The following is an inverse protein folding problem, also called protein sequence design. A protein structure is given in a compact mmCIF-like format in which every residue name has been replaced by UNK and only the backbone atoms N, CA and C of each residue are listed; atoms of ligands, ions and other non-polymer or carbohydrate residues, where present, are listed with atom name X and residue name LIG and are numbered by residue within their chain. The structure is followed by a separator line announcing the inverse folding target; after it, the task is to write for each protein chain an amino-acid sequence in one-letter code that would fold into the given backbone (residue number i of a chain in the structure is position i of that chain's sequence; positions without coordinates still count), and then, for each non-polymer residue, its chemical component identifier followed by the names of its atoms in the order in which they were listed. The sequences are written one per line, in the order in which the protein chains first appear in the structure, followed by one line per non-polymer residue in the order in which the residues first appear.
data_IF_986008171048
#
_entry.id   IF_986008171048
#
_cell.length_a   1.000
_cell.length_b   1.000
_cell.length_c   1.000
_cell.angle_alpha   90.00
_cell.angle_beta   90.00
_cell.angle_gamma   90.00
#
_symmetry.space_group_name_H-M   'P 1'
#
loop_
_entity.id
_entity.type
_entity.pdbx_description
1 polymer ?
#
# COMPACT_ATOMS: atom_id res chain seq x y z
N UNK A 1 16.82 -10.87 -26.48
CA UNK A 1 15.74 -9.86 -27.17
C UNK A 1 15.06 -8.99 -25.95
N UNK A 2 15.79 -7.77 -26.17
CA UNK A 2 15.42 -6.63 -25.25
C UNK A 2 13.93 -6.22 -25.01
N UNK A 3 13.20 -6.42 -24.38
CA UNK A 3 12.16 -5.71 -23.94
C UNK A 3 11.86 -4.35 -24.28
N UNK A 4 10.99 -3.99 -25.58
CA UNK A 4 11.26 -2.19 -26.01
C UNK A 4 10.18 -1.59 -24.66
N UNK A 5 11.15 -1.15 -24.16
CA UNK A 5 10.50 0.02 -23.15
C UNK A 5 9.40 0.90 -23.76
N UNK A 6 7.80 0.55 -23.49
CA UNK A 6 6.95 1.19 -23.92
C UNK A 6 6.86 2.41 -22.63
N UNK A 7 6.96 3.38 -22.57
CA UNK A 7 6.57 4.51 -21.49
C UNK A 7 5.01 4.48 -21.49
N UNK A 8 4.39 3.64 -20.84
CA UNK A 8 3.13 3.59 -20.72
C UNK A 8 2.44 5.08 -20.18
N UNK A 9 3.35 6.11 -19.38
CA UNK A 9 2.66 7.40 -19.35
C UNK A 9 3.62 8.07 -19.73
N UNK A 10 4.07 9.07 -20.05
CA UNK A 10 4.85 9.55 -21.17
C UNK A 10 5.15 10.71 -19.98
N UNK A 11 6.56 10.33 -19.73
CA UNK A 11 7.24 11.82 -19.08
C UNK A 11 7.37 11.57 -17.24
N UNK A 12 6.66 10.45 -16.87
CA UNK A 12 6.32 10.11 -15.21
C UNK A 12 7.80 9.24 -14.86
N UNK A 13 9.00 10.29 -14.61
CA UNK A 13 10.28 9.41 -13.94
C UNK A 13 9.47 10.21 -11.97
N UNK A 14 8.73 9.61 -11.95
CA UNK A 14 8.76 10.53 -10.21
C UNK A 14 9.42 9.61 -9.16
N UNK A 15 10.10 10.26 -8.95
CA UNK A 15 11.17 10.72 -7.70
C UNK A 15 10.76 10.60 -6.33
N UNK A 16 10.83 10.30 -5.56
CA UNK A 16 10.77 10.20 -4.06
C UNK A 16 11.80 10.75 -3.36
N UNK A 17 10.75 12.52 -2.22
CA UNK A 17 11.48 12.89 -1.63
C UNK A 17 11.19 13.18 0.05
N UNK A 18 11.90 12.26 0.72
CA UNK A 18 11.69 12.74 2.23
C UNK A 18 11.07 13.79 2.75
N UNK A 19 9.86 13.62 3.11
CA UNK A 19 9.21 15.05 4.10
C UNK A 19 10.61 14.73 5.39
N UNK A 20 11.30 16.24 5.64
CA UNK A 20 11.80 16.57 6.88
C UNK A 20 10.78 17.18 7.81
N UNK A 21 10.19 16.37 8.75
CA UNK A 21 9.61 16.92 9.73
C UNK A 21 10.75 17.25 10.68
N UNK A 22 10.31 19.24 10.52
CA UNK A 22 11.75 19.35 11.64
C UNK A 22 11.20 19.69 12.63
N UNK A 23 11.38 18.17 13.62
CA UNK A 23 11.39 18.19 15.14
C UNK A 23 11.79 18.95 16.13
N UNK A 24 10.83 20.29 16.40
CA UNK A 24 11.72 20.57 17.44
C UNK A 24 11.48 19.71 18.68
N UNK A 25 13.28 19.51 19.15
CA UNK A 25 13.25 18.58 20.32
C UNK A 25 12.80 19.37 21.38
N UNK A 26 11.90 18.77 22.49
CA UNK A 26 10.96 19.00 23.23
C UNK A 26 11.79 17.83 24.18
N UNK A 27 12.81 17.98 25.07
CA UNK A 27 13.58 17.06 25.96
C UNK A 27 12.63 17.03 27.31
N UNK A 28 11.27 16.29 27.63
CA UNK A 28 10.58 16.28 28.89
C UNK A 28 11.37 14.57 29.45
N UNK A 29 11.98 15.44 30.59
CA UNK A 29 12.34 14.10 31.29
C UNK A 29 11.19 13.93 32.37
N UNK A 30 11.02 12.29 31.97
CA UNK A 30 10.04 11.82 33.16
C UNK A 30 10.52 11.00 34.24
N UNK A 31 10.51 11.62 35.51
CA UNK A 31 11.03 10.83 36.51
C UNK A 31 9.64 9.88 36.87
N UNK A 32 11.25 8.41 36.56
CA UNK A 32 10.21 6.87 37.19
C UNK A 32 9.17 7.15 38.62
N UNK A 33 8.50 6.21 38.89
CA UNK A 33 7.88 6.06 39.67
C UNK A 33 7.65 4.56 40.04
N UNK A 34 8.40 4.31 40.61
CA UNK A 34 8.62 2.45 40.93
C UNK A 34 7.21 2.03 41.92
N UNK A 35 6.20 0.86 41.58
CA UNK A 35 5.83 0.40 42.89
C UNK A 35 5.26 -1.03 42.30
N UNK A 36 6.42 -2.03 43.54
CA UNK A 36 5.71 -2.98 43.25
C UNK A 36 4.76 -3.59 44.61
N UNK A 37 3.92 -4.69 44.14
CA UNK A 37 2.71 -4.68 44.96
C UNK A 37 2.04 -6.11 44.27
N UNK A 38 2.56 -7.24 44.63
CA UNK A 38 1.39 -8.74 44.54
C UNK A 38 0.75 -8.82 45.39
N UNK A 39 -0.52 -9.81 45.10
CA UNK A 39 -0.88 -10.67 46.08
C UNK A 39 -1.62 -12.10 45.56
N UNK A 40 -1.38 -12.77 45.22
CA UNK A 40 -1.64 -14.23 45.20
C UNK A 40 -3.34 -14.91 45.76
N UNK A 41 -3.74 -15.67 44.68
CA UNK A 41 -4.20 -16.59 45.28
C UNK A 41 -5.85 -17.17 44.95
N UNK A 42 -6.55 -17.68 44.45
CA UNK A 42 -7.85 -18.70 44.55
C UNK A 42 -8.68 -18.82 42.92
N UNK A 43 -8.02 -20.46 43.01
CA UNK A 43 -9.24 -21.39 42.25
C UNK A 43 -9.32 -22.51 43.21
N UNK A 44 -10.80 -23.58 42.92
CA UNK A 44 -11.41 -23.47 41.73
C UNK A 44 -13.07 -23.83 42.47
N UNK A 45 -13.93 -24.43 41.98
CA UNK A 45 -14.89 -25.14 41.70
C UNK A 45 -16.04 -24.97 41.01
N UNK A 46 -16.95 -25.31 40.12
CA UNK A 46 -17.73 -26.33 40.03
C UNK A 46 -19.16 -25.82 39.73
N UNK A 47 -19.75 -25.77 38.99
CA UNK A 47 -20.67 -26.76 38.59
C UNK A 47 -21.75 -26.37 37.25
N UNK A 48 -21.63 -27.14 36.31
CA UNK A 48 -23.07 -27.20 34.95
C UNK A 48 -24.31 -27.43 36.02
N UNK A 49 -25.75 -27.09 35.94
CA UNK A 49 -26.44 -27.83 35.02
C UNK A 49 -26.82 -27.75 33.81
N UNK A 50 -27.30 -28.45 33.08
CA UNK A 50 -28.61 -28.35 31.87
C UNK A 50 -30.25 -28.57 31.89
N UNK A 51 -30.41 -27.45 31.56
CA UNK A 51 -31.78 -28.15 31.18
C UNK A 51 -31.89 -27.76 29.85
N UNK A 52 -33.06 -28.75 29.43
CA UNK A 52 -33.47 -28.75 27.80
C UNK A 52 -35.20 -27.86 27.91
N UNK A 53 -35.38 -27.31 26.74
CA UNK A 53 -36.81 -27.01 26.43
C UNK A 53 -36.98 -26.26 25.37
N UNK A 54 -37.55 -26.98 24.31
CA UNK A 54 -38.23 -26.96 23.49
C UNK A 54 -39.11 -25.95 23.04
N UNK A 55 -39.58 -24.74 21.85
CA UNK A 55 -41.24 -24.98 21.44
C UNK A 55 -40.92 -23.74 20.62
N UNK A 56 -40.95 -24.04 19.06
CA UNK A 56 -41.59 -22.99 17.93
C UNK A 56 -42.97 -23.01 17.54
N UNK A 57 -43.52 -22.16 17.77
CA UNK A 57 -43.84 -21.35 16.06
C UNK A 57 -44.03 -20.19 15.68
N UNK A 58 -44.25 -19.21 14.64
CA UNK A 58 -44.37 -19.32 13.56
C UNK A 58 -44.86 -17.66 12.91
N UNK A 59 -43.96 -17.56 11.76
CA UNK A 59 -44.61 -16.08 10.98
C UNK A 59 -45.38 -15.17 11.44
N UNK A 60 -45.19 -13.59 11.22
CA UNK A 60 -44.24 -12.49 9.92
C UNK A 60 -45.26 -11.39 9.80
N UNK A 61 -45.33 -10.21 9.08
CA UNK A 61 -44.09 -10.30 7.99
C UNK A 61 -43.76 -8.96 8.24
N UNK A 62 -42.40 -7.99 7.68
CA UNK A 62 -42.70 -6.49 6.87
C UNK A 62 -41.89 -5.55 7.83
N UNK A 63 -40.25 -4.88 7.41
CA UNK A 63 -40.09 -4.35 5.96
C UNK A 63 -38.45 -4.24 5.88
N UNK A 64 -38.10 -4.84 4.90
CA UNK A 64 -36.80 -3.90 4.34
C UNK A 64 -36.31 -2.89 4.38
N UNK A 65 -35.20 -2.58 5.27
CA UNK A 65 -34.92 -1.22 4.53
C UNK A 65 -34.29 -0.99 3.44
N UNK A 66 -34.83 -0.48 2.40
CA UNK A 66 -34.48 -0.38 1.01
C UNK A 66 -32.49 0.06 1.89
N UNK A 67 -31.52 -0.97 0.56
CA UNK A 67 -30.18 -0.43 1.16
C UNK A 67 -30.41 1.17 0.54
N UNK A 68 -30.31 2.38 1.34
CA UNK A 68 -29.87 3.57 0.89
C UNK A 68 -28.67 3.38 0.20
N UNK A 69 -28.32 4.09 -1.16
CA UNK A 69 -27.16 4.22 -1.73
C UNK A 69 -26.47 4.94 -0.80
N UNK A 70 -25.85 4.71 0.43
CA UNK A 70 -24.72 5.64 1.35
C UNK A 70 -23.65 5.31 0.19
N UNK A 71 -23.39 6.20 -0.23
CA UNK A 71 -22.33 6.26 -0.95
C UNK A 71 -21.01 7.08 -0.02
N UNK A 72 -20.32 5.82 0.43
CA UNK A 72 -19.36 5.74 1.34
C UNK A 72 -18.80 6.63 1.11
N UNK A 73 -18.02 8.01 1.52
CA UNK A 73 -16.66 8.74 1.29
C UNK A 73 -15.94 7.94 1.02
N UNK A 74 -15.73 8.49 -0.42
CA UNK A 74 -14.28 7.42 -0.86
C UNK A 74 -13.09 8.20 -0.14
N UNK A 75 -12.74 7.40 0.89
CA UNK A 75 -11.66 7.67 1.50
C UNK A 75 -10.52 8.13 1.27
N UNK A 76 -10.00 8.81 0.51
CA UNK A 76 -8.85 9.25 -0.03
C UNK A 76 -7.76 9.91 1.24
N UNK A 77 -7.11 8.90 1.62
CA UNK A 77 -5.56 9.71 2.55
C UNK A 77 -4.31 9.89 1.61
N UNK A 78 -3.96 10.99 2.30
CA UNK A 78 -2.33 11.14 1.89
C UNK A 78 -1.79 10.43 2.40
N UNK A 79 -1.31 9.04 1.12
CA UNK A 79 -0.10 8.40 2.03
C UNK A 79 1.72 8.84 1.55
N UNK A 80 2.04 9.05 2.62
CA UNK A 80 3.89 8.81 2.27
C UNK A 80 4.15 8.24 1.10
N UNK A 81 4.83 8.21 0.63
CA UNK A 81 5.17 7.32 -0.41
C UNK A 81 6.58 6.28 -0.08
N UNK A 82 7.05 6.85 1.32
CA UNK A 82 8.14 5.58 2.31
C UNK A 82 7.06 4.48 2.94
N UNK A 83 5.62 4.66 3.28
CA UNK A 83 5.10 3.76 4.32
C UNK A 83 3.98 2.96 2.68
N UNK A 84 4.33 3.07 1.22
CA UNK A 84 3.86 2.63 0.69
C UNK A 84 3.69 1.00 0.90
N UNK A 85 2.19 0.13 0.66
CA UNK A 85 2.61 -1.35 0.83
C UNK A 85 2.21 -1.74 -0.63
N UNK A 86 2.28 -3.16 -0.97
CA UNK A 86 2.10 -3.99 -1.60
C UNK A 86 0.54 -4.10 -1.71
N UNK A 87 -0.29 -3.80 -2.90
CA UNK A 87 -1.74 -3.48 -2.87
C UNK A 87 -2.34 -2.50 -2.65
N UNK A 88 -2.01 -1.44 -2.34
CA UNK A 88 -1.85 -0.20 -1.90
C UNK A 88 -2.38 1.00 -3.67
N UNK A 89 -3.76 1.08 -3.22
CA UNK A 89 -4.19 1.99 -4.63
C UNK A 89 -4.23 3.21 -5.01
N UNK A 90 -3.90 3.42 -5.62
CA UNK A 90 -2.77 4.95 -5.75
C UNK A 90 -4.09 5.45 -6.54
N UNK A 91 -4.34 7.35 -6.76
CA UNK A 91 -3.79 8.41 -8.13
C UNK A 91 -2.80 9.16 -8.07
N UNK A 92 -2.81 9.49 -8.97
CA UNK A 92 -2.13 10.50 -9.32
C UNK A 92 -1.46 11.39 -8.69
N UNK A 93 -0.94 11.81 -8.66
CA UNK A 93 -0.49 13.20 -7.88
C UNK A 93 0.44 14.20 -8.61
N UNK A 94 0.00 15.21 -8.48
CA UNK A 94 0.31 16.82 -9.83
C UNK A 94 2.18 16.32 -9.48
N UNK A 95 3.12 16.36 -10.25
CA UNK A 95 4.58 16.38 -10.29
C UNK A 95 5.49 15.66 -10.54
N UNK A 96 6.69 16.19 -10.80
CA UNK A 96 7.98 15.04 -10.72
C UNK A 96 8.77 14.59 -9.53
N UNK A 97 8.36 15.22 -8.71
CA UNK A 97 8.64 14.59 -7.59
C UNK A 97 7.67 14.44 -6.56
N UNK A 98 7.74 13.68 -5.87
CA UNK A 98 6.17 13.23 -5.00
C UNK A 98 6.88 12.31 -3.85
N UNK A 99 6.24 13.53 -2.54
CA UNK A 99 6.23 12.96 -1.04
C UNK A 99 5.21 12.14 -0.95
N UNK A 100 4.28 12.65 -1.49
CA UNK A 100 3.08 12.69 -1.08
C UNK A 100 1.89 11.85 -2.38
N UNK A 101 1.66 10.78 -2.50
CA UNK A 101 0.41 10.08 -2.96
C UNK A 101 -0.40 9.92 -2.59
N UNK A 102 -1.94 10.22 -3.18
CA UNK A 102 -3.08 10.14 -2.53
C UNK A 102 -3.54 8.64 -2.27
N UNK A 103 -3.48 7.87 -1.53
CA UNK A 103 -4.09 6.56 -1.58
C UNK A 103 -5.42 6.47 -1.33
N UNK A 104 -6.08 5.43 -1.92
CA UNK A 104 -7.37 5.21 -2.01
C UNK A 104 -8.33 3.42 -1.87
N UNK A 105 -9.22 3.39 -1.29
CA UNK A 105 -9.38 2.02 -1.94
C UNK A 105 -9.65 1.39 -3.14
N UNK A 106 -8.94 -0.08 -3.41
CA UNK A 106 -9.23 -0.26 -4.17
C UNK A 106 -10.87 -0.44 -5.36
N UNK A 107 -11.56 -0.45 -4.44
CA UNK A 107 -13.03 -0.72 -4.72
C UNK A 107 -13.77 0.57 -5.40
N UNK A 108 -12.41 1.85 -5.48
CA UNK A 108 -13.18 2.81 -5.82
C UNK A 108 -11.65 3.07 -6.88
N UNK A 109 -12.34 4.10 -7.84
CA UNK A 109 -11.70 4.56 -9.09
C UNK A 109 -10.24 4.77 -8.80
N UNK A 110 -9.23 4.55 -9.58
CA UNK A 110 -8.11 4.58 -8.93
C UNK A 110 -6.85 4.58 -10.37
N UNK A 111 -6.08 5.20 -10.82
CA UNK A 111 -5.12 5.27 -11.86
C UNK A 111 -3.64 3.75 -11.37
N UNK A 112 -3.36 3.97 -10.17
CA UNK A 112 -2.07 3.14 -9.92
C UNK A 112 -2.72 1.88 -8.93
N UNK A 113 -1.53 0.89 -8.73
CA UNK A 113 -1.28 0.08 -7.78
C UNK A 113 -0.09 -0.41 -7.35
N UNK A 114 0.60 -0.27 -6.26
CA UNK A 114 1.43 -0.53 -6.38
C UNK A 114 1.81 -2.38 -6.09
N UNK A 115 2.48 -3.02 -6.99
CA UNK A 115 2.37 -4.50 -6.97
C UNK A 115 3.77 -5.10 -6.57
N UNK A 116 5.02 -4.32 -6.41
CA UNK A 116 6.29 -4.55 -5.81
C UNK A 116 7.14 -3.74 -5.09
N UNK A 117 7.80 -3.83 -4.01
CA UNK A 117 8.63 -3.24 -3.47
C UNK A 117 10.22 -3.76 -3.71
N UNK A 118 10.50 -3.22 -4.70
CA UNK A 118 12.23 -3.67 -4.72
C UNK A 118 13.09 -3.11 -3.48
N UNK A 119 14.18 -3.49 -3.20
CA UNK A 119 14.76 -3.04 -2.67
C UNK A 119 16.48 -2.86 -3.30
N UNK A 120 16.54 -2.00 -3.40
CA UNK A 120 18.67 -1.81 -4.00
C UNK A 120 19.45 -1.87 -3.30
N UNK A 121 20.48 -2.67 -3.96
CA UNK A 121 21.72 -3.37 -3.06
C UNK A 121 22.32 -1.22 -2.16
N UNK A 122 22.81 -1.46 -1.12
CA UNK A 122 23.13 -0.52 -0.43
C UNK A 122 24.61 -0.09 -0.99
N UNK A 123 24.57 1.43 -1.03
CA UNK A 123 26.11 1.99 -1.67
C UNK A 123 26.12 3.51 -1.23
N UNK A 124 27.21 3.43 -1.05
CA UNK A 124 27.22 4.96 -0.55
C UNK A 124 27.32 6.43 -1.50
N UNK A 125 26.83 6.20 -2.51
CA UNK A 125 27.16 6.89 -3.40
C UNK A 125 25.79 6.46 -4.02
N UNK A 126 25.14 7.63 -4.50
CA UNK A 126 23.67 8.04 -5.50
C UNK A 126 23.89 7.31 -6.76
N UNK A 127 23.58 6.46 -7.55
CA UNK A 127 23.65 5.71 -8.69
C UNK A 127 23.52 6.56 -9.44
N UNK A 128 24.29 6.83 -10.83
CA UNK A 128 23.98 6.98 -12.31
C UNK A 128 22.48 7.32 -12.34
N UNK A 129 22.07 8.04 -12.70
CA UNK A 129 20.52 8.28 -13.57
C UNK A 129 20.52 6.51 -14.13
N UNK A 130 21.19 6.53 -15.03
CA UNK A 130 20.96 5.15 -16.20
C UNK A 130 21.10 4.30 -15.85
N UNK A 131 21.77 3.94 -14.52
CA UNK A 131 22.23 2.56 -13.51
C UNK A 131 20.88 2.48 -13.12
N UNK A 132 20.08 3.36 -12.36
CA UNK A 132 19.21 3.32 -11.00
C UNK A 132 18.06 3.00 -12.64
N UNK A 133 17.92 3.75 -13.30
CA UNK A 133 16.75 3.63 -13.80
C UNK A 133 16.60 2.09 -14.52
N UNK A 134 18.00 1.83 -15.01
CA UNK A 134 17.84 0.36 -15.50
C UNK A 134 17.46 -0.98 -14.61
N UNK A 135 18.38 -0.59 -13.07
CA UNK A 135 18.04 -1.36 -12.16
C UNK A 135 16.35 -1.70 -12.13
N UNK A 136 15.78 -0.64 -11.97
CA UNK A 136 14.38 -0.31 -11.09
C UNK A 136 13.36 -0.97 -12.29
N UNK A 137 13.62 -0.59 -13.74
CA UNK A 137 12.84 -1.00 -14.74
C UNK A 137 12.96 -2.45 -14.35
N UNK A 138 14.08 -3.30 -14.53
CA UNK A 138 14.39 -4.82 -14.57
C UNK A 138 13.71 -5.35 -13.31
N UNK A 139 14.41 -4.93 -12.74
CA UNK A 139 13.26 -5.75 -11.13
C UNK A 139 12.03 -5.52 -10.49
N UNK A 140 11.45 -4.19 -11.25
CA UNK A 140 9.84 -4.29 -11.21
C UNK A 140 9.11 -5.19 -12.25
N UNK A 141 9.78 -5.17 -14.11
CA UNK A 141 9.46 -6.45 -15.14
C UNK A 141 9.82 -7.74 -14.40
N UNK A 142 10.59 -8.02 -13.68
CA UNK A 142 11.11 -9.57 -13.29
C UNK A 142 9.95 -9.64 -12.33
N UNK A 143 9.43 -8.57 -11.49
CA UNK A 143 8.05 -9.17 -10.23
C UNK A 143 6.66 -9.23 -10.72
N UNK A 144 6.69 -8.54 -12.51
CA UNK A 144 4.93 -8.18 -12.31
C UNK A 144 4.55 -9.23 -12.59
N UNK A 145 4.68 -10.28 -13.07
CA UNK A 145 4.09 -11.52 -13.45
C UNK A 145 3.35 -12.33 -12.18
N UNK A 146 4.34 -12.42 -11.14
CA UNK A 146 4.42 -12.62 -9.50
C UNK A 146 2.60 -12.12 -9.08
N UNK A 147 2.34 -10.89 -9.20
CA UNK A 147 1.37 -10.18 -8.85
C UNK A 147 -0.19 -10.13 -9.93
N UNK A 148 0.36 -9.79 -10.86
CA UNK A 148 -0.42 -10.17 -11.81
C UNK A 148 -1.21 -11.29 -12.39
N UNK A 149 -0.02 -12.12 -12.63
CA UNK A 149 -0.75 -13.71 -13.29
C UNK A 149 -0.55 -13.92 -14.84
N UNK A 150 0.17 -13.18 -15.27
CA UNK A 150 1.06 -13.00 -16.75
C UNK A 150 2.05 -12.38 -16.88
N UNK A 151 2.99 -12.53 -17.90
CA UNK A 151 3.84 -11.87 -18.51
C UNK A 151 3.41 -10.68 -18.65
N UNK A 152 4.84 -9.18 -18.43
CA UNK A 152 3.96 -8.52 -18.65
C UNK A 152 4.12 -7.74 -20.18
N UNK A 153 4.56 -8.46 -21.10
CA UNK A 153 4.79 -8.97 -22.41
C UNK A 153 3.04 -8.98 -23.11
N UNK A 154 2.39 -10.08 -22.33
CA UNK A 154 1.00 -10.21 -21.92
C UNK A 154 -0.12 -9.71 -21.89
N UNK A 155 0.56 -8.61 -20.54
CA UNK A 155 -0.50 -7.96 -20.11
C UNK A 155 -0.88 -6.23 -20.82
N UNK A 156 -2.40 -5.91 -20.71
CA UNK A 156 -2.96 -4.86 -21.32
C UNK A 156 -2.70 -3.73 -19.86
N UNK A 157 -2.06 -4.16 -19.08
CA UNK A 157 -1.53 -2.86 -17.86
C UNK A 157 -0.39 -2.60 -18.35
N UNK A 158 0.14 -1.74 -17.68
CA UNK A 158 1.52 -1.20 -17.90
C UNK A 158 1.86 -0.64 -16.27
N UNK A 159 3.59 -0.90 -15.98
CA UNK A 159 4.11 -0.64 -14.89
C UNK A 159 5.11 0.94 -15.19
N UNK A 160 5.23 1.57 -14.45
CA UNK A 160 6.35 2.35 -13.80
C UNK A 160 6.69 2.70 -12.89
N UNK A 161 7.58 3.06 -12.20
CA UNK A 161 8.77 2.69 -10.84
C UNK A 161 8.96 4.22 -10.22
N UNK A 162 8.83 4.11 -9.48
CA UNK A 162 8.71 5.49 -8.20
C UNK A 162 10.27 5.10 -7.42
N UNK A 163 11.43 5.79 -7.73
CA UNK A 163 12.55 5.89 -7.67
C UNK A 163 12.99 6.59 -6.15
N UNK A 164 14.05 6.28 -5.22
CA UNK A 164 14.73 7.37 -4.54
C UNK A 164 15.19 8.18 -5.35
N UNK A 165 15.32 9.77 -4.78
CA UNK A 165 16.38 10.75 -4.95
C UNK A 165 17.87 10.63 -4.07
N UNK A 166 18.66 11.20 -4.89
CA UNK A 166 19.93 11.54 -4.51
C UNK A 166 19.59 11.77 -2.72
N UNK A 167 18.63 12.76 -2.76
CA UNK A 167 18.51 13.11 -0.69
C UNK A 167 17.82 12.25 0.01
N UNK A 168 16.85 11.46 -0.68
CA UNK A 168 16.23 10.44 -0.07
C UNK A 168 17.00 9.36 0.46
N UNK A 169 17.97 8.98 -0.88
CA UNK A 169 19.35 7.83 -0.57
C UNK A 169 20.18 8.01 0.13
N UNK A 170 20.64 9.75 0.49
CA UNK A 170 21.80 10.00 1.67
C UNK A 170 21.03 9.97 3.17
N UNK A 171 19.61 9.93 2.98
CA UNK A 171 18.23 9.24 4.28
C UNK A 171 18.58 7.61 4.16
N UNK A 172 19.06 7.04 3.22
CA UNK A 172 18.92 5.60 3.72
C UNK A 172 18.15 5.28 2.92
N UNK A 173 17.17 5.93 1.98
CA UNK A 173 16.48 5.33 0.88
C UNK A 173 16.88 4.33 0.18
N UNK A 174 16.52 2.90 -0.04
CA UNK A 174 17.17 2.18 -1.14
C UNK A 174 15.93 1.23 -2.08
N UNK A 175 14.77 2.04 -1.47
CA UNK A 175 13.09 1.35 -2.21
C UNK A 175 12.84 1.88 -3.31
N UNK A 176 12.78 1.04 -4.52
CA UNK A 176 11.86 1.14 -5.49
C UNK A 176 10.33 0.81 -5.44
N UNK A 177 9.46 1.70 -5.51
CA UNK A 177 8.12 1.43 -5.33
C UNK A 177 7.40 1.19 -6.69
N UNK A 178 7.53 -0.60 -7.40
CA UNK A 178 6.66 -0.68 -8.56
C UNK A 178 5.24 -0.73 -9.00
N UNK A 179 4.54 0.33 -9.55
CA UNK A 179 3.22 0.55 -9.36
C UNK A 179 2.88 0.19 -11.08
N UNK A 180 1.99 -0.60 -11.05
CA UNK A 180 1.00 -1.07 -12.11
C UNK A 180 -0.19 0.04 -12.41
N UNK A 181 -0.55 0.32 -13.74
CA UNK A 181 -1.94 0.69 -14.28
C UNK A 181 -2.62 0.50 -15.54
N UNK A 182 -3.95 1.17 -16.04
CA UNK A 182 -4.18 0.38 -17.15
C UNK A 182 -3.85 1.68 -18.16
N UNK A 183 -3.06 1.83 -19.03
CA UNK A 183 -3.15 2.86 -19.96
C UNK A 183 -4.41 3.42 -20.67
N UNK A 184 -5.12 3.01 -20.95
CA UNK A 184 -6.66 3.55 -20.76
C UNK A 184 -7.56 4.24 -20.12
N UNK A 185 -6.88 4.76 -18.69
CA UNK A 185 -7.57 5.34 -18.16
C UNK A 185 -7.76 4.50 -15.73
N UNK A 186 -8.36 4.96 -15.31
CA UNK A 186 -8.86 4.40 -14.30
C UNK A 186 -9.50 2.98 -13.94
N UNK A 187 -9.15 2.38 -13.47
CA UNK A 187 -9.95 0.96 -12.49
C UNK A 187 -10.44 0.93 -11.28
N UNK A 188 -11.25 -0.14 -11.49
CA UNK A 188 -11.98 -0.28 -9.86
C UNK A 188 -11.41 -1.76 -9.67
N UNK A 189 -11.16 -2.22 -8.16
CA UNK A 189 -10.35 -3.83 -8.01
C UNK A 189 -8.93 -3.35 -8.08
N UNK A 190 -8.59 -4.47 -7.34
CA UNK A 190 -6.69 -4.74 -7.46
C UNK A 190 -6.72 -5.55 -8.49
N UNK A 191 -5.60 -5.53 -9.01
CA UNK A 191 -4.99 -6.28 -10.08
C UNK A 191 -4.48 -7.33 -9.83
N UNK A 192 -4.12 -7.83 -8.90
CA UNK A 192 -3.53 -9.24 -8.18
C UNK A 192 -4.44 -10.30 -8.89
N UNK A 193 -3.54 -11.15 -9.24
CA UNK A 193 -4.00 -12.57 -9.94
C UNK A 193 -5.29 -11.87 -11.19
N UNK A 194 -5.38 -10.93 -11.76
CA UNK A 194 -6.67 -10.81 -12.80
C UNK A 194 -6.35 -11.27 -14.35
N UNK A 195 -4.68 -11.97 -14.34
CA UNK A 195 -4.79 -12.11 -15.59
C UNK A 195 -5.06 -11.42 -16.98
N UNK A 196 -4.49 -10.18 -16.73
CA UNK A 196 -5.09 -9.34 -17.53
C UNK A 196 -4.05 -8.43 -18.32
#
# INVERSE_FOLDING_TARGET
MAARYRPAFPGVIMTVARRTLSTLAALTAVAGCLLLGGCSGGSPSDTAPTVAGSTKPSSSPSISPTPRLTSTPVSTTAADVFDLAVGDCLNQSTGDTVSDVPSVDCAAPHELEVFYLLTLPDAAVYPALDELTAAASSGCGDHFAEYVGVPYEQSALAFTEFSPTETSWAGGDRTVTCVLGDPNGPTTGSAYGIAR
#
